data_IF_890507571425
#
_entry.id   IF_890507571425
#
_cell.length_a   1.000
_cell.length_b   1.000
_cell.length_c   1.000
_cell.angle_alpha   90.00
_cell.angle_beta   90.00
_cell.angle_gamma   90.00
#
_symmetry.space_group_name_H-M   'P 1'
#
loop_
_entity.id
_entity.type
_entity.pdbx_description
1 polymer ?
#
# COMPACT_ATOMS: atom_id res chain seq x y z
N UNK A 1 -2.29 -7.95 69.06
CA UNK A 1 -1.42 -7.77 68.13
C UNK A 1 -2.25 -7.34 66.42
N UNK A 2 -2.22 -6.36 66.15
CA UNK A 2 -3.45 -5.90 64.86
C UNK A 2 -2.62 -5.75 63.49
N UNK A 3 -2.48 -7.02 63.08
CA UNK A 3 -1.92 -7.21 61.36
C UNK A 3 -2.28 -6.01 60.62
N UNK A 4 -1.52 -5.31 60.04
CA UNK A 4 -1.93 -4.19 59.08
C UNK A 4 -1.43 -4.63 58.15
N UNK A 5 -2.38 -5.37 56.99
CA UNK A 5 -2.04 -5.53 55.64
C UNK A 5 -2.08 -4.78 54.63
N UNK A 6 -1.11 -4.03 54.11
CA UNK A 6 -0.55 -3.40 53.31
C UNK A 6 -1.19 -3.61 51.73
N UNK A 7 -2.33 -3.03 51.22
CA UNK A 7 -2.62 -3.67 49.46
C UNK A 7 -1.64 -2.91 48.86
N UNK A 8 -0.94 -3.20 47.93
CA UNK A 8 0.00 -2.85 47.06
C UNK A 8 -0.70 -2.48 45.86
N UNK A 9 -1.15 -1.52 45.94
CA UNK A 9 -1.90 -1.38 44.56
C UNK A 9 -1.21 -1.14 43.07
N UNK A 10 -0.84 -2.26 42.27
CA UNK A 10 0.05 -2.02 41.14
C UNK A 10 -0.89 -1.46 40.27
N UNK A 11 -0.69 0.44 39.88
CA UNK A 11 -0.92 1.22 39.10
C UNK A 11 -0.03 0.44 37.55
N UNK A 12 -1.27 -0.37 36.55
CA UNK A 12 -1.07 -0.53 35.37
C UNK A 12 -1.06 0.65 34.70
N UNK A 13 0.12 1.49 34.04
CA UNK A 13 0.21 2.27 33.02
C UNK A 13 -0.30 1.55 31.98
N UNK A 14 -1.46 2.75 31.23
CA UNK A 14 -1.48 2.04 30.10
C UNK A 14 -0.12 2.44 28.89
N UNK A 15 0.00 1.31 28.29
CA UNK A 15 1.27 1.24 27.69
C UNK A 15 0.68 1.72 26.06
N UNK A 16 1.17 3.49 26.12
CA UNK A 16 0.72 3.85 24.77
C UNK A 16 1.60 3.64 23.87
N UNK A 17 1.08 2.82 22.78
CA UNK A 17 1.82 2.21 21.56
C UNK A 17 2.61 3.31 21.43
N UNK A 18 3.98 3.82 20.78
CA UNK A 18 4.26 4.85 19.94
C UNK A 18 4.29 4.44 18.68
N UNK A 19 3.74 5.65 17.70
CA UNK A 19 3.62 5.19 15.93
C UNK A 19 4.97 5.29 15.97
N UNK A 20 5.38 4.35 14.64
CA UNK A 20 6.49 4.51 13.87
C UNK A 20 6.62 5.71 13.42
N UNK A 21 8.08 5.98 13.45
CA UNK A 21 9.05 6.85 12.92
C UNK A 21 9.05 7.27 11.65
N UNK A 22 8.61 8.42 10.96
CA UNK A 22 8.39 8.22 9.36
C UNK A 22 9.82 8.21 8.83
N UNK A 23 11.14 7.82 9.40
CA UNK A 23 12.37 7.74 8.93
C UNK A 23 12.37 6.16 8.94
N UNK A 24 11.83 5.26 10.06
CA UNK A 24 11.67 3.94 10.19
C UNK A 24 10.41 3.51 8.90
N UNK A 25 9.74 4.41 8.57
CA UNK A 25 8.87 3.97 7.12
C UNK A 25 9.26 4.01 6.15
N UNK A 26 10.43 4.81 5.85
CA UNK A 26 11.22 5.82 4.91
C UNK A 26 12.36 4.20 4.80
N UNK A 27 12.37 4.13 5.14
CA UNK A 27 13.70 2.83 5.76
C UNK A 27 13.06 1.54 5.28
N UNK A 28 11.78 1.01 5.49
CA UNK A 28 10.91 0.00 5.43
C UNK A 28 10.70 0.10 4.11
N UNK A 29 10.19 1.29 3.41
CA UNK A 29 10.00 1.07 1.92
C UNK A 29 11.51 0.83 1.11
N UNK A 30 12.57 1.55 1.36
CA UNK A 30 13.48 2.00 0.92
C UNK A 30 14.63 -0.06 0.68
N UNK A 31 14.29 -0.36 1.96
CA UNK A 31 15.07 -1.59 1.97
C UNK A 31 14.32 -3.08 1.43
N UNK A 32 12.85 -3.15 1.68
CA UNK A 32 12.03 -3.53 0.38
C UNK A 32 12.80 -3.79 -0.95
N UNK A 33 13.09 -4.77 -1.60
CA UNK A 33 13.20 -5.31 -3.14
C UNK A 33 11.88 -5.46 -3.91
N UNK A 34 11.45 -6.53 -3.17
CA UNK A 34 9.98 -7.41 -3.65
C UNK A 34 9.04 -7.81 -2.62
N UNK A 35 8.02 -7.65 -2.73
CA UNK A 35 6.79 -8.17 -1.61
C UNK A 35 6.20 -9.29 -2.42
N UNK A 36 4.88 -9.67 -1.89
CA UNK A 36 4.09 -10.80 -2.69
C UNK A 36 3.26 -10.47 -1.38
N UNK A 37 1.41 -10.40 -1.60
CA UNK A 37 0.41 -10.06 -0.54
C UNK A 37 -0.43 -11.11 -1.13
N UNK A 38 -1.54 -11.17 -0.22
CA UNK A 38 -2.79 -11.51 -0.83
C UNK A 38 -3.51 -10.10 -0.68
N UNK A 39 -4.68 -9.76 -1.51
CA UNK A 39 -4.82 -8.48 -1.12
C UNK A 39 -6.91 -8.61 -0.98
N UNK A 40 -7.25 -7.86 -0.26
CA UNK A 40 -8.75 -7.49 -0.64
C UNK A 40 -8.73 -6.25 -0.66
N UNK A 41 -9.60 -5.62 -1.89
CA UNK A 41 -9.92 -4.64 -2.40
C UNK A 41 -11.58 -4.47 -1.95
N UNK A 42 -11.67 -2.90 -1.00
CA UNK A 42 -13.10 -2.78 -0.62
C UNK A 42 -13.02 -1.09 -1.71
N UNK A 43 -14.70 -1.08 -2.66
CA UNK A 43 -14.29 0.33 -3.03
C UNK A 43 -16.07 1.19 -2.37
N UNK A 44 -16.22 2.66 -2.96
CA UNK A 44 -17.23 3.18 -2.04
C UNK A 44 -18.33 2.43 -2.41
N UNK A 45 -18.55 2.12 -3.31
CA UNK A 45 -19.59 1.81 -3.83
C UNK A 45 -19.80 0.35 -2.78
N UNK A 46 -18.96 -0.62 -1.79
CA UNK A 46 -18.99 -1.54 -1.30
C UNK A 46 -18.84 -2.41 -1.91
N UNK A 47 -18.64 -2.94 -3.14
CA UNK A 47 -17.89 -3.97 -3.79
C UNK A 47 -16.23 -4.23 -3.64
N UNK A 48 -16.54 -5.67 -3.41
CA UNK A 48 -14.93 -5.98 -2.81
C UNK A 48 -14.68 -7.12 -4.24
N UNK A 49 -13.14 -7.16 -4.06
CA UNK A 49 -12.42 -8.06 -5.01
C UNK A 49 -11.52 -8.73 -4.30
N UNK A 50 -11.02 -9.71 -4.56
CA UNK A 50 -9.53 -10.48 -4.07
C UNK A 50 -8.92 -10.38 -5.15
N UNK A 51 -7.34 -10.94 -4.75
CA UNK A 51 -6.64 -11.52 -5.45
C UNK A 51 -5.48 -11.66 -5.28
N UNK A 52 -3.78 -11.45 -5.99
CA UNK A 52 -2.67 -11.48 -4.85
C UNK A 52 -2.02 -10.13 -5.93
N UNK A 53 -1.00 -9.75 -4.91
CA UNK A 53 -0.22 -8.48 -5.87
C UNK A 53 1.08 -8.79 -5.10
N UNK A 54 2.11 -8.35 -6.33
CA UNK A 54 3.60 -8.63 -6.61
C UNK A 54 3.75 -7.08 -6.51
N UNK A 55 4.63 -6.49 -5.84
CA UNK A 55 5.81 -5.24 -5.89
C UNK A 55 7.11 -5.82 -6.08
N UNK A 56 7.76 -5.17 -6.58
CA UNK A 56 9.33 -5.39 -7.25
C UNK A 56 9.49 -3.66 -7.04
N UNK A 57 10.17 -3.06 -6.28
CA UNK A 57 11.11 -1.63 -6.27
C UNK A 57 12.18 -1.48 -7.01
N UNK A 58 12.65 -0.10 -7.78
CA UNK A 58 10.64 0.84 -8.03
C UNK A 58 10.48 0.47 -8.67
N UNK A 59 9.15 1.40 -8.62
CA UNK A 59 8.21 1.73 -9.84
C UNK A 59 7.65 0.67 -10.42
N UNK A 60 7.44 -0.98 -10.05
CA UNK A 60 6.56 -1.94 -10.29
C UNK A 60 5.89 -2.69 -9.47
N UNK A 61 4.49 -2.89 -9.91
CA UNK A 61 3.25 -3.67 -9.33
C UNK A 61 2.76 -4.33 -9.94
N UNK A 62 1.85 -5.53 -9.55
CA UNK A 62 0.94 -6.01 -10.33
C UNK A 62 0.02 -6.58 -9.26
N UNK A 63 -1.14 -6.39 -9.45
CA UNK A 63 -2.55 -7.17 -9.31
C UNK A 63 -3.06 -7.76 -10.05
N UNK A 64 -3.15 -8.88 -9.48
CA UNK A 64 -4.12 -10.26 -9.92
C UNK A 64 -5.14 -10.61 -9.42
N UNK A 65 -6.64 -9.94 -10.00
CA UNK A 65 -8.00 -10.19 -9.31
C UNK A 65 -8.12 -12.02 -9.40
N UNK A 66 -9.17 -11.94 -8.31
CA UNK A 66 -9.26 -13.82 -8.45
C UNK A 66 -10.87 -13.27 -9.05
N UNK A 67 -11.38 -14.26 -9.86
CA UNK A 67 -12.32 -15.03 -10.29
C UNK A 67 -13.83 -14.26 -9.11
N UNK A 68 -14.95 -13.75 -9.67
CA UNK A 68 -15.46 -13.48 -10.81
C UNK A 68 -14.70 -12.28 -11.86
N UNK A 69 -13.65 -11.20 -11.06
CA UNK A 69 -13.22 -10.34 -11.72
C UNK A 69 -11.88 -10.24 -12.66
N UNK A 70 -11.19 -11.05 -12.64
CA UNK A 70 -10.23 -11.60 -13.54
C UNK A 70 -9.30 -10.23 -14.23
N UNK A 71 -9.64 -9.07 -13.46
CA UNK A 71 -8.79 -7.70 -13.88
C UNK A 71 -7.11 -7.28 -13.41
N UNK A 72 -6.76 -7.27 -14.25
CA UNK A 72 -5.16 -7.06 -13.85
C UNK A 72 -4.62 -5.86 -14.12
N UNK A 73 -4.21 -5.47 -13.01
CA UNK A 73 -3.56 -3.82 -12.81
C UNK A 73 -2.23 -4.02 -12.78
N UNK A 74 -1.46 -3.44 -13.88
CA UNK A 74 0.29 -3.06 -13.83
C UNK A 74 1.16 -1.88 -13.74
N UNK A 75 1.98 -1.75 -13.07
CA UNK A 75 2.75 -0.74 -12.88
C UNK A 75 4.17 -1.26 -13.33
N UNK A 76 4.24 -0.43 -14.28
CA UNK A 76 5.82 -0.55 -15.04
C UNK A 76 6.11 0.43 -16.04
N UNK A 77 7.75 0.89 -16.50
CA UNK A 77 7.74 1.62 -17.16
C UNK A 77 7.42 2.70 -17.20
N UNK A 78 7.05 3.44 -16.09
CA UNK A 78 6.34 4.82 -15.34
C UNK A 78 4.97 4.57 -16.13
N UNK A 79 4.33 3.51 -16.18
CA UNK A 79 2.71 3.82 -16.19
C UNK A 79 2.21 2.90 -15.67
N UNK A 80 0.77 3.24 -15.52
CA UNK A 80 0.07 2.12 -15.22
C UNK A 80 -1.01 1.40 -16.39
N UNK A 81 -1.42 0.31 -16.17
CA UNK A 81 -2.02 -0.79 -17.07
C UNK A 81 -3.60 -1.28 -16.22
N UNK A 82 -4.52 -1.02 -16.82
CA UNK A 82 -5.51 -1.70 -16.57
C UNK A 82 -5.91 -2.73 -17.55
N UNK A 83 -6.38 -4.00 -16.81
CA UNK A 83 -6.59 -4.94 -18.16
C UNK A 83 -8.18 -5.42 -17.48
N UNK A 84 -8.89 -4.84 -18.29
CA UNK A 84 -10.21 -5.42 -17.87
C UNK A 84 -10.79 -6.68 -19.01
N UNK A 85 -10.84 -8.06 -18.42
CA UNK A 85 -11.16 -8.89 -19.09
C UNK A 85 -12.61 -9.07 -20.15
N UNK A 86 -13.36 -8.12 -19.63
CA UNK A 86 -14.71 -8.02 -20.05
C UNK A 86 -14.65 -6.62 -21.57
N UNK A 87 -13.58 -5.99 -21.44
CA UNK A 87 -13.33 -5.26 -22.79
C UNK A 87 -12.05 -6.02 -23.69
N UNK A 88 -13.00 -6.66 -25.02
CA UNK A 88 -12.05 -6.69 -25.79
C UNK A 88 -11.48 -5.57 -26.62
N UNK A 89 -10.64 -4.74 -25.64
CA UNK A 89 -9.79 -3.76 -26.15
C UNK A 89 -8.41 -3.95 -25.31
N UNK A 90 -7.85 -2.90 -26.19
CA UNK A 90 -6.18 -2.35 -25.07
C UNK A 90 -6.60 -1.72 -24.06
N UNK A 91 -5.42 -2.46 -23.32
CA UNK A 91 -5.87 -1.81 -21.86
C UNK A 91 -5.41 -0.03 -21.20
N UNK A 92 -6.70 0.35 -20.54
CA UNK A 92 -6.47 1.61 -20.18
C UNK A 92 -4.85 2.01 -19.31
N UNK A 93 -4.55 3.08 -20.51
CA UNK A 93 -3.00 3.68 -19.81
C UNK A 93 -3.07 4.83 -19.35
N UNK A 94 -2.04 5.07 -18.09
CA UNK A 94 -1.83 6.74 -17.64
C UNK A 94 -0.59 6.57 -16.98
N UNK A 95 -0.09 7.81 -17.09
CA UNK A 95 1.47 8.07 -16.00
C UNK A 95 0.60 7.67 -14.49
N UNK A 96 1.92 6.89 -14.18
CA UNK A 96 2.39 6.70 -12.90
C UNK A 96 2.43 7.40 -11.83
N UNK A 97 2.80 8.91 -12.23
CA UNK A 97 2.87 9.84 -11.33
C UNK A 97 1.71 10.51 -11.32
N UNK A 98 0.73 10.16 -12.29
CA UNK A 98 -0.59 10.83 -12.06
C UNK A 98 -1.30 9.77 -10.97
N UNK A 99 -0.68 9.34 -10.08
CA UNK A 99 -1.44 8.90 -8.96
C UNK A 99 -0.88 8.21 -7.64
N UNK A 100 -1.41 8.75 -6.39
CA UNK A 100 -0.74 8.66 -5.43
C UNK A 100 0.27 7.85 -5.15
N UNK A 101 0.25 6.80 -5.48
CA UNK A 101 0.70 5.40 -5.67
C UNK A 101 2.63 5.94 -5.89
N UNK A 102 2.39 6.42 -6.97
CA UNK A 102 4.08 6.72 -7.17
C UNK A 102 4.74 7.43 -6.02
N UNK A 103 4.45 7.98 -4.61
CA UNK A 103 5.02 8.11 -3.95
C UNK A 103 5.77 7.16 -3.18
N UNK A 104 5.28 5.66 -2.81
CA UNK A 104 5.57 4.82 -2.13
C UNK A 104 6.23 4.05 -3.31
N UNK A 105 6.40 4.13 -4.39
CA UNK A 105 7.17 3.38 -5.20
C UNK A 105 8.37 4.22 -5.74
N UNK A 106 8.51 5.01 -5.58
CA UNK A 106 9.80 6.19 -6.18
C UNK A 106 10.87 4.82 -5.57
N UNK A 107 12.04 5.11 -6.24
CA UNK A 107 12.97 4.86 -6.10
C UNK A 107 13.74 4.79 -4.48
N UNK A 108 13.24 6.28 -4.09
CA UNK A 108 13.54 6.44 -2.13
C UNK A 108 13.05 6.99 -2.46
N UNK A 109 12.71 6.82 -0.97
CA UNK A 109 11.38 7.07 -0.37
C UNK A 109 11.97 7.94 1.18
N UNK A 110 11.44 9.61 1.36
CA UNK A 110 12.13 10.50 1.81
C UNK A 110 10.92 10.98 2.92
N UNK A 111 10.19 9.98 3.60
CA UNK A 111 9.27 11.09 4.37
C UNK A 111 9.80 11.49 5.06
N UNK A 112 10.76 11.83 5.68
CA UNK A 112 10.76 12.93 6.95
C UNK A 112 11.07 14.38 6.39
N UNK A 113 11.48 14.37 5.03
CA UNK A 113 12.23 15.81 4.27
C UNK A 113 11.56 15.94 3.10
N UNK A 114 10.71 15.66 3.23
CA UNK A 114 9.61 16.91 2.03
C UNK A 114 8.29 16.54 2.20
N UNK A 115 7.25 17.80 2.00
CA UNK A 115 6.18 18.08 2.55
C UNK A 115 5.02 17.20 2.16
N UNK A 116 5.06 15.85 1.35
CA UNK A 116 4.25 15.38 1.03
C UNK A 116 3.63 14.48 2.52
N UNK A 117 3.44 14.31 3.91
CA UNK A 117 3.22 13.69 4.97
C UNK A 117 2.15 15.01 5.22
N UNK A 118 0.60 14.75 5.27
CA UNK A 118 -0.10 15.47 5.39
C UNK A 118 -0.82 15.10 6.87
N UNK A 119 -0.39 14.32 7.53
CA UNK A 119 -1.03 13.36 8.65
C UNK A 119 -0.28 11.97 8.79
N UNK A 120 0.06 11.42 10.49
CA UNK A 120 1.01 11.18 11.16
C UNK A 120 0.66 10.85 12.44
N UNK A 121 -0.17 9.40 12.42
CA UNK A 121 -1.15 9.45 13.76
C UNK A 121 -1.05 7.97 14.03
N UNK A 122 -1.63 7.36 15.14
CA UNK A 122 -1.91 5.92 15.08
C UNK A 122 -3.08 5.64 15.95
N UNK A 123 -3.47 4.71 16.09
CA UNK A 123 -4.73 4.12 15.98
C UNK A 123 -4.22 2.89 16.66
N UNK A 124 -4.29 2.46 18.19
CA UNK A 124 -3.95 1.53 18.88
C UNK A 124 -2.11 1.04 18.89
N UNK A 125 -2.27 -0.12 18.07
CA UNK A 125 -0.97 -0.20 17.52
C UNK A 125 -0.51 -0.33 15.98
N UNK A 126 -1.87 0.70 15.72
CA UNK A 126 -1.35 0.56 14.20
C UNK A 126 -0.76 2.12 14.25
N UNK A 127 0.18 2.51 13.00
CA UNK A 127 0.26 3.95 12.57
C UNK A 127 -0.01 4.15 11.57
N UNK A 128 -0.86 5.22 11.20
CA UNK A 128 -1.65 5.71 9.94
C UNK A 128 -0.81 7.05 9.38
N UNK A 129 -0.05 7.11 8.17
CA UNK A 129 0.59 8.56 7.72
C UNK A 129 -0.45 8.40 6.18
N UNK A 130 -0.78 9.50 6.14
CA UNK A 130 -1.58 10.14 4.70
C UNK A 130 -0.69 10.98 3.99
N UNK A 131 -0.04 10.64 2.45
CA UNK A 131 0.78 11.67 1.91
C UNK A 131 0.29 12.03 0.60
N UNK A 132 0.53 13.19 0.24
CA UNK A 132 0.22 13.70 -0.59
C UNK A 132 1.40 14.30 -1.35
N UNK A 133 0.99 14.23 -3.04
CA UNK A 133 2.41 14.92 -3.50
C UNK A 133 1.93 16.57 -3.34
N UNK A 134 2.90 17.30 -3.12
CA UNK A 134 2.74 19.54 -2.88
C UNK A 134 2.30 19.48 -4.44
N UNK A 135 3.21 19.08 -4.93
CA UNK A 135 3.06 19.51 -6.72
C UNK A 135 1.94 19.42 -7.69
N UNK A 136 1.45 17.91 -6.61
CA UNK A 136 0.12 17.82 -7.98
C UNK A 136 -0.74 17.02 -6.80
N UNK A 137 -1.34 17.95 -6.30
CA UNK A 137 -2.15 17.50 -4.91
C UNK A 137 -3.70 17.27 -5.57
N UNK A 138 -3.75 17.35 -6.70
CA UNK A 138 -5.21 16.79 -7.90
C UNK A 138 -5.31 15.70 -8.22
N UNK A 139 -3.77 15.12 -7.82
CA UNK A 139 -4.27 13.54 -7.98
C UNK A 139 -4.67 12.73 -6.74
N UNK A 140 -5.07 13.15 -6.23
CA UNK A 140 -5.38 12.59 -4.64
C UNK A 140 -4.70 12.43 -3.50
N UNK A 141 -4.08 11.58 -2.87
CA UNK A 141 -3.65 11.07 -1.77
C UNK A 141 -3.80 9.40 -1.52
N UNK A 142 -2.45 9.06 -1.05
CA UNK A 142 -2.42 7.97 -0.32
C UNK A 142 -2.61 7.80 1.67
N UNK A 143 -3.37 6.92 1.78
CA UNK A 143 -2.94 6.81 4.02
C UNK A 143 -2.50 5.35 3.73
N UNK A 144 -1.67 5.27 4.53
CA UNK A 144 -0.85 3.86 4.33
C UNK A 144 -1.00 3.65 6.18
N UNK A 145 -1.64 2.37 6.41
CA UNK A 145 -1.63 1.73 7.99
C UNK A 145 -0.64 0.61 7.99
N UNK A 146 -0.10 0.27 9.07
CA UNK A 146 1.02 -0.44 9.23
C UNK A 146 0.88 -0.85 11.03
N UNK A 147 1.38 -1.98 10.85
CA UNK A 147 1.45 -2.78 12.36
C UNK A 147 2.58 -2.00 12.83
N UNK A 148 3.01 -2.61 14.20
CA UNK A 148 4.31 -1.73 15.23
C UNK A 148 5.40 -2.90 14.97
N UNK A 149 4.52 -3.93 15.59
CA UNK A 149 5.46 -5.21 15.84
C UNK A 149 4.38 -6.70 15.40
N UNK A 150 5.26 -7.48 14.22
CA UNK A 150 6.14 -6.64 13.08
C UNK A 150 5.62 -5.70 12.87
N UNK A 151 6.60 -4.83 12.38
CA UNK A 151 6.63 -3.81 11.20
C UNK A 151 6.30 -4.05 10.16
N UNK A 152 4.86 -3.88 9.49
CA UNK A 152 4.26 -4.25 8.11
C UNK A 152 2.97 -3.10 7.49
N UNK A 153 3.35 -3.23 5.81
CA UNK A 153 2.16 -2.10 6.10
C UNK A 153 1.20 -3.38 5.42
N UNK A 154 -0.02 -2.81 6.37
CA UNK A 154 -1.19 -4.14 5.99
C UNK A 154 -2.11 -3.39 5.40
N UNK A 155 -2.19 -2.19 5.15
CA UNK A 155 -3.29 -1.59 4.10
C UNK A 155 -3.07 -0.10 3.68
N UNK A 156 -3.61 0.55 2.59
CA UNK A 156 -3.37 1.65 2.08
C UNK A 156 -4.66 1.84 1.48
N UNK A 157 -5.15 3.12 1.79
CA UNK A 157 -6.09 3.72 1.13
C UNK A 157 -5.88 4.57 0.27
N UNK A 158 -6.37 4.34 -1.29
CA UNK A 158 -6.43 6.03 -2.25
C UNK A 158 -7.03 6.28 -2.46
N UNK A 159 -7.07 7.94 -2.53
CA UNK A 159 -8.36 8.95 -3.01
C UNK A 159 -7.97 9.25 -4.21
N UNK A 160 -8.51 9.43 -4.85
CA UNK A 160 -8.10 9.98 -6.33
C UNK A 160 -8.67 11.14 -6.38
N UNK A 161 -9.32 12.41 -5.22
CA UNK A 161 -9.76 13.64 -5.69
C UNK A 161 -11.07 13.57 -6.44
N UNK A 162 -11.62 12.19 -7.24
CA UNK A 162 -12.61 12.28 -8.16
C UNK A 162 -13.89 11.90 -7.40
N UNK A 163 -13.43 11.75 -6.26
CA UNK A 163 -14.70 11.01 -5.38
C UNK A 163 -14.48 9.28 -5.31
N UNK A 164 -13.28 8.46 -5.89
CA UNK A 164 -13.24 7.30 -5.57
C UNK A 164 -12.50 7.41 -4.45
N UNK A 165 -12.42 6.41 -3.36
CA UNK A 165 -11.78 6.12 -2.63
C UNK A 165 -11.76 4.30 -2.56
N UNK A 166 -10.60 3.86 -2.97
CA UNK A 166 -10.06 2.39 -3.13
C UNK A 166 -9.74 1.97 -1.59
N UNK A 167 -9.76 1.06 -0.90
CA UNK A 167 -9.25 0.17 0.42
C UNK A 167 -8.98 -1.12 -0.26
N UNK A 168 -7.30 -1.27 -0.01
CA UNK A 168 -6.93 -2.60 0.03
C UNK A 168 -6.25 -2.72 1.35
N UNK A 169 -6.40 -4.02 1.76
CA UNK A 169 -6.42 -4.58 2.91
C UNK A 169 -5.36 -5.78 2.58
N UNK A 170 -4.07 -6.41 3.39
CA UNK A 170 -3.23 -7.14 2.91
C UNK A 170 -3.08 -7.74 3.66
N UNK A 171 -2.86 -9.41 3.54
CA UNK A 171 -2.42 -10.72 4.46
C UNK A 171 -1.24 -11.50 3.53
N UNK A 172 -0.91 -12.31 4.07
CA UNK A 172 0.30 -12.95 3.60
C UNK A 172 1.27 -12.36 3.08
N UNK A 173 1.79 -11.96 3.35
CA UNK A 173 2.80 -10.52 3.63
C UNK A 173 4.26 -11.20 3.35
N UNK A 174 4.65 -11.55 2.05
CA UNK A 174 6.03 -11.92 2.00
C UNK A 174 6.94 -11.33 1.61
N UNK A 175 8.79 -11.01 1.72
CA UNK A 175 9.11 -10.14 1.00
C UNK A 175 10.57 -10.94 0.70
N UNK A 176 11.36 -10.29 -0.21
CA UNK A 176 12.91 -10.63 -0.76
C UNK A 176 12.57 -11.82 -1.92
N UNK A 177 11.35 -11.86 -2.15
CA UNK A 177 11.58 -13.42 -2.83
C UNK A 177 11.67 -12.96 -4.75
N UNK A 178 12.52 -14.10 -5.12
CA UNK A 178 12.66 -13.91 -6.66
C UNK A 178 11.84 -13.47 -7.49
N UNK A 179 11.47 -11.86 -8.28
CA UNK A 179 10.88 -11.89 -8.98
C UNK A 179 11.33 -11.72 -10.69
N UNK A 180 10.70 -12.62 -11.29
CA UNK A 180 11.18 -11.62 -12.99
C UNK A 180 10.41 -10.75 -13.25
N UNK A 181 11.48 -9.86 -14.15
CA UNK A 181 10.88 -8.17 -14.43
C UNK A 181 10.17 -8.66 -15.36
N UNK A 182 9.57 -9.55 -16.13
CA UNK A 182 9.00 -9.52 -17.31
C UNK A 182 7.71 -9.86 -16.87
N UNK A 183 7.16 -10.15 -15.17
CA UNK A 183 5.70 -10.10 -14.44
C UNK A 183 4.93 -8.62 -14.95
N UNK A 184 6.40 -7.32 -14.47
CA UNK A 184 6.03 -6.07 -14.94
C UNK A 184 5.99 -5.24 -16.01
N UNK A 185 6.03 -5.93 -17.13
CA UNK A 185 6.05 -5.83 -18.45
C UNK A 185 5.10 -5.68 -19.31
N UNK A 186 4.15 -4.34 -18.89
CA UNK A 186 3.09 -3.95 -19.87
C UNK A 186 3.03 -4.62 -21.49
N UNK A 187 3.92 -4.84 -21.97
CA UNK A 187 4.37 -5.01 -23.50
C UNK A 187 3.84 -6.04 -23.63
N UNK A 188 4.95 -7.19 -22.71
CA UNK A 188 4.36 -8.06 -22.77
C UNK A 188 3.29 -8.99 -22.45
N UNK A 189 2.49 -8.45 -21.50
CA UNK A 189 1.19 -8.81 -20.81
C UNK A 189 0.38 -8.45 -22.13
N UNK A 190 0.20 -7.46 -22.86
CA UNK A 190 -0.23 -7.20 -24.51
C UNK A 190 0.07 -8.22 -25.39
N UNK A 191 1.11 -8.47 -25.81
CA UNK A 191 1.44 -9.13 -26.20
C UNK A 191 0.88 -10.95 -26.24
N UNK A 192 0.52 -11.17 -25.36
CA UNK A 192 0.33 -12.29 -24.47
C UNK A 192 -1.40 -12.26 -24.65
N UNK A 193 -1.91 -11.27 -24.07
CA UNK A 193 -3.69 -11.43 -24.67
C UNK A 193 -3.62 -11.39 -25.91
N UNK A 194 -3.65 -10.91 -26.90
CA UNK A 194 -3.39 -10.72 -28.55
C UNK A 194 -3.11 -11.71 -29.13
N UNK A 195 -2.47 -13.29 -28.43
CA UNK A 195 -2.40 -14.15 -29.24
C UNK A 195 -3.25 -15.25 -28.28
#
# INVERSE_FOLDING_TARGET
>A
MKKIFTLLFLMVTPASAEKLSLDAVSSYFNTMTTAEAAFIQSNDDGSQSTGRMYIKRPGRIRFEYDPPNLALVMVGGGQVAVFDPKANAEPIRFPLRQTPLSLVLERTVDLARRDMVMAHTNDGPRTIITLQDPDRAEYGYIQLVFTDDPMQLRQWIVDDNSGNKTQIALSDWTQDQKMPSILFNIQAEMQKRAN
#
